data_IF_863505927434
#
_entry.id   IF_863505927434
#
_cell.length_a   1.000
_cell.length_b   1.000
_cell.length_c   1.000
_cell.angle_alpha   90.00
_cell.angle_beta   90.00
_cell.angle_gamma   90.00
#
_symmetry.space_group_name_H-M   'P 1'
#
loop_
_entity.id
_entity.type
_entity.pdbx_description
1 polymer ?
#
# COMPACT_ATOMS: atom_id res chain seq x y z
N UNK A 1 47.13 -32.14 -23.29
CA UNK A 1 46.59 -33.13 -21.85
C UNK A 1 48.20 -33.12 -21.24
N UNK A 2 47.96 -33.15 -19.50
CA UNK A 2 47.14 -32.34 -18.67
C UNK A 2 48.68 -31.52 -17.66
N UNK A 3 47.93 -31.14 -16.68
CA UNK A 3 46.93 -30.97 -15.58
C UNK A 3 46.85 -29.67 -14.86
N UNK A 4 45.14 -29.84 -14.11
CA UNK A 4 45.10 -28.79 -13.45
C UNK A 4 45.55 -29.36 -11.80
N UNK A 5 46.08 -28.66 -11.19
CA UNK A 5 45.47 -28.28 -9.94
C UNK A 5 45.79 -26.75 -9.02
N UNK A 6 44.43 -26.73 -8.78
CA UNK A 6 43.67 -25.83 -7.49
C UNK A 6 44.21 -25.57 -6.43
N UNK A 7 44.88 -24.47 -6.13
CA UNK A 7 45.36 -24.69 -4.31
C UNK A 7 44.53 -24.66 -3.60
N UNK A 8 43.89 -25.71 -2.60
CA UNK A 8 42.31 -25.92 -2.15
C UNK A 8 43.10 -25.04 -0.65
N UNK A 9 42.31 -24.10 -0.26
CA UNK A 9 42.13 -23.20 1.07
C UNK A 9 40.92 -22.83 1.29
N UNK A 10 40.04 -22.80 1.59
CA UNK A 10 38.84 -22.01 1.86
C UNK A 10 38.39 -22.50 3.36
N UNK A 11 38.83 -22.01 3.97
CA UNK A 11 38.48 -22.05 5.37
C UNK A 11 36.57 -21.66 5.29
N UNK A 12 35.57 -22.73 5.98
CA UNK A 12 34.82 -22.59 5.88
C UNK A 12 34.50 -22.45 7.86
N UNK A 13 34.20 -20.96 7.31
CA UNK A 13 33.91 -19.87 8.65
C UNK A 13 31.93 -20.73 9.02
N UNK A 14 31.59 -21.86 9.34
CA UNK A 14 30.38 -22.32 9.94
C UNK A 14 29.75 -21.07 11.19
N UNK A 15 29.56 -20.04 10.73
CA UNK A 15 28.85 -19.27 11.98
C UNK A 15 27.63 -19.48 12.06
N UNK A 16 27.30 -19.81 13.42
CA UNK A 16 26.26 -20.56 13.59
C UNK A 16 25.09 -20.21 13.24
N UNK A 17 23.69 -20.67 12.91
CA UNK A 17 22.91 -20.11 12.35
C UNK A 17 22.36 -19.65 13.97
N UNK A 18 21.62 -18.56 13.72
CA UNK A 18 21.25 -18.04 15.47
C UNK A 18 19.92 -18.35 14.90
N UNK A 19 19.07 -18.69 16.09
CA UNK A 19 17.70 -19.22 16.45
C UNK A 19 16.79 -18.44 15.42
N UNK A 20 15.61 -19.08 14.76
CA UNK A 20 14.69 -18.26 14.65
C UNK A 20 14.23 -17.61 16.02
N UNK A 21 14.08 -16.41 16.27
CA UNK A 21 13.23 -15.61 17.06
C UNK A 21 11.95 -15.76 16.52
N UNK A 22 11.16 -16.63 17.64
CA UNK A 22 10.23 -15.91 17.93
C UNK A 22 9.70 -15.00 18.88
N UNK A 23 9.55 -14.05 17.95
CA UNK A 23 9.54 -12.79 18.73
C UNK A 23 7.66 -12.36 19.49
N UNK A 24 8.11 -13.52 20.49
CA UNK A 24 6.21 -13.51 21.61
C UNK A 24 7.38 -12.09 22.78
N UNK A 25 7.46 -10.82 22.41
CA UNK A 25 7.85 -9.87 23.48
C UNK A 25 6.88 -9.37 24.20
N UNK A 26 6.71 -10.15 25.48
CA UNK A 26 5.96 -9.24 26.44
C UNK A 26 6.29 -8.11 26.72
N UNK A 27 6.00 -6.76 25.78
CA UNK A 27 6.46 -5.72 26.23
C UNK A 27 5.06 -5.01 26.72
N UNK A 28 5.37 -4.59 28.22
CA UNK A 28 4.36 -4.06 28.84
C UNK A 28 3.98 -2.89 28.02
N UNK A 29 2.24 -2.38 28.33
CA UNK A 29 1.72 -1.60 27.78
C UNK A 29 2.36 -0.25 27.82
N UNK A 30 3.56 -0.13 28.49
CA UNK A 30 3.95 1.31 28.58
C UNK A 30 5.48 1.70 28.09
N UNK A 31 5.69 0.34 27.40
CA UNK A 31 7.00 0.74 26.15
C UNK A 31 6.30 1.84 24.83
N UNK A 32 7.17 2.94 24.62
CA UNK A 32 6.72 3.23 23.54
C UNK A 32 6.85 2.35 22.34
N UNK A 33 6.48 2.71 21.09
CA UNK A 33 6.21 1.84 19.92
C UNK A 33 7.79 2.04 19.32
N UNK A 34 8.13 1.22 18.45
CA UNK A 34 9.82 0.69 17.77
C UNK A 34 9.31 0.77 16.79
N UNK A 35 10.67 0.24 15.78
CA UNK A 35 10.41 0.27 14.39
C UNK A 35 10.28 -1.27 14.17
N UNK A 36 9.46 -1.38 12.97
CA UNK A 36 9.33 -3.02 12.52
C UNK A 36 10.28 -3.23 11.70
N UNK A 37 11.29 -3.62 11.90
CA UNK A 37 12.08 -4.46 10.90
C UNK A 37 11.68 -5.65 10.22
N UNK A 38 10.63 -6.07 9.79
CA UNK A 38 9.72 -7.24 9.34
C UNK A 38 10.68 -7.64 7.69
N UNK A 39 11.78 -8.32 7.93
CA UNK A 39 12.73 -8.72 6.54
C UNK A 39 11.49 -8.63 5.01
N UNK A 40 10.27 -9.62 5.58
CA UNK A 40 9.24 -9.69 4.35
C UNK A 40 8.66 -8.34 4.28
N UNK A 41 9.00 -7.17 4.73
CA UNK A 41 7.95 -5.87 4.72
C UNK A 41 8.77 -4.93 4.09
N UNK A 42 10.54 -5.25 4.73
CA UNK A 42 11.63 -3.94 4.35
C UNK A 42 12.30 -4.77 3.12
N UNK A 43 12.28 -5.62 2.83
CA UNK A 43 12.90 -6.41 1.54
C UNK A 43 12.26 -6.02 0.35
N UNK A 44 10.70 -6.18 0.29
CA UNK A 44 10.18 -5.48 -1.11
C UNK A 44 10.45 -4.16 -1.03
N UNK A 45 10.21 -3.26 0.00
CA UNK A 45 10.27 -1.86 0.04
C UNK A 45 11.59 -1.44 -0.41
N UNK A 46 12.76 -1.71 -0.33
CA UNK A 46 14.00 -1.73 -0.58
C UNK A 46 14.41 -2.33 -1.75
N UNK A 47 13.57 -3.37 -2.45
CA UNK A 47 13.96 -3.56 -3.60
C UNK A 47 13.21 -3.01 -4.92
N UNK A 48 11.69 -2.30 -4.94
CA UNK A 48 10.91 -0.81 -5.40
C UNK A 48 11.57 -0.11 -5.02
N UNK A 49 12.56 1.01 -4.33
CA UNK A 49 13.24 1.51 -4.34
C UNK A 49 14.25 1.56 -4.99
N UNK A 50 14.80 0.56 -4.97
CA UNK A 50 16.48 0.31 -5.71
C UNK A 50 16.05 -0.11 -7.28
N UNK A 51 14.87 -0.48 -7.32
CA UNK A 51 14.43 -0.51 -8.96
C UNK A 51 14.04 0.50 -9.41
N UNK A 52 13.30 1.57 -8.89
CA UNK A 52 12.96 3.46 -9.28
C UNK A 52 14.30 3.90 -9.29
N UNK A 53 14.83 3.82 -8.38
CA UNK A 53 16.75 4.55 -8.20
C UNK A 53 17.41 4.35 -9.21
N UNK A 54 17.40 3.23 -10.00
CA UNK A 54 18.81 2.88 -10.92
C UNK A 54 17.54 3.17 -12.28
N UNK A 55 16.24 2.96 -12.38
CA UNK A 55 15.69 3.22 -13.21
C UNK A 55 15.64 4.54 -13.89
N UNK A 56 15.79 5.78 -12.93
CA UNK A 56 15.38 7.26 -12.65
C UNK A 56 16.92 7.13 -13.14
N UNK A 57 18.15 6.94 -12.78
CA UNK A 57 19.57 7.25 -12.96
C UNK A 57 19.84 7.16 -14.05
N UNK A 58 19.40 5.74 -14.70
CA UNK A 58 19.59 5.39 -16.51
C UNK A 58 18.63 5.90 -17.09
N UNK A 59 17.44 6.39 -16.82
CA UNK A 59 17.17 7.26 -17.54
C UNK A 59 17.28 8.90 -17.72
N UNK A 60 17.42 8.92 -16.46
CA UNK A 60 17.68 10.69 -16.50
C UNK A 60 19.13 11.05 -17.17
N UNK A 61 19.99 10.37 -17.36
CA UNK A 61 21.32 10.18 -17.94
C UNK A 61 21.08 10.25 -19.50
N UNK A 62 20.14 9.94 -20.02
CA UNK A 62 19.71 9.95 -21.31
C UNK A 62 18.40 10.80 -21.69
N UNK A 63 18.16 11.78 -20.97
CA UNK A 63 16.66 13.04 -21.01
C UNK A 63 17.36 13.92 -21.22
N UNK A 64 17.67 14.35 -22.79
CA UNK A 64 18.07 15.93 -22.75
C UNK A 64 16.42 16.55 -22.67
N UNK A 65 15.24 15.81 -22.80
CA UNK A 65 13.89 16.63 -22.87
C UNK A 65 13.23 16.06 -22.16
N UNK A 66 12.47 16.46 -20.92
CA UNK A 66 11.51 16.11 -20.01
C UNK A 66 12.45 16.19 -18.40
N UNK A 67 12.88 16.67 -18.41
CA UNK A 67 13.82 16.30 -17.07
C UNK A 67 13.00 16.68 -15.96
N UNK A 68 12.19 17.81 -15.79
CA UNK A 68 10.94 18.47 -14.94
C UNK A 68 10.59 17.25 -14.79
N UNK A 69 9.78 16.99 -15.63
CA UNK A 69 8.67 16.19 -15.51
C UNK A 69 8.62 14.49 -15.00
N UNK A 70 9.86 13.96 -15.14
CA UNK A 70 10.75 12.90 -14.53
C UNK A 70 10.70 13.67 -12.83
N UNK A 71 11.71 15.14 -12.74
CA UNK A 71 11.97 15.17 -11.37
C UNK A 71 10.49 15.24 -10.54
N UNK A 72 9.56 15.65 -10.80
CA UNK A 72 7.98 15.36 -10.62
C UNK A 72 7.97 13.90 -9.90
N UNK A 73 8.06 13.04 -11.03
CA UNK A 73 7.32 11.51 -10.85
C UNK A 73 8.16 11.08 -9.88
N UNK A 74 9.51 11.28 -9.68
CA UNK A 74 10.45 10.97 -8.96
C UNK A 74 10.22 11.53 -7.25
N UNK A 75 9.75 12.99 -7.13
CA UNK A 75 8.98 13.43 -6.21
C UNK A 75 8.09 12.64 -5.75
N UNK A 76 6.72 12.48 -6.38
CA UNK A 76 5.79 11.63 -6.29
C UNK A 76 5.35 10.11 -5.85
N UNK A 77 6.74 9.60 -6.56
CA UNK A 77 7.19 7.99 -5.65
C UNK A 77 7.68 8.51 -4.36
N UNK A 78 8.77 9.57 -4.24
CA UNK A 78 9.77 9.26 -2.68
C UNK A 78 8.45 9.52 -1.83
N UNK A 79 7.72 10.48 -1.95
CA UNK A 79 6.54 10.48 -1.35
C UNK A 79 5.56 9.55 -1.06
N UNK A 80 5.24 8.80 -2.37
CA UNK A 80 4.40 7.33 -1.79
C UNK A 80 4.94 6.55 -1.21
N UNK A 81 6.16 6.35 -1.62
CA UNK A 81 7.12 5.05 -0.89
C UNK A 81 7.30 5.95 0.90
N UNK A 82 7.76 6.74 1.10
CA UNK A 82 8.18 7.52 2.24
C UNK A 82 6.77 6.66 3.01
N UNK A 83 5.48 7.41 2.55
CA UNK A 83 4.29 7.16 2.93
C UNK A 83 3.77 5.71 3.70
N UNK A 84 4.18 4.79 2.58
CA UNK A 84 4.20 3.58 2.44
C UNK A 84 4.73 2.79 3.55
N UNK A 85 6.53 3.39 3.64
CA UNK A 85 7.57 2.89 4.92
C UNK A 85 6.96 3.45 5.98
N UNK A 86 6.50 4.79 6.13
CA UNK A 86 5.64 5.04 7.40
C UNK A 86 4.54 4.30 8.04
N UNK A 87 4.02 3.94 7.47
CA UNK A 87 2.63 3.10 7.23
C UNK A 87 3.18 1.57 7.97
N UNK A 88 4.06 0.79 7.54
CA UNK A 88 4.57 -0.37 7.71
C UNK A 88 5.84 -0.83 8.47
N UNK A 89 6.92 -0.08 8.64
CA UNK A 89 8.01 -0.04 9.83
C UNK A 89 7.98 0.64 10.52
N UNK A 90 6.84 1.67 10.83
CA UNK A 90 7.46 2.86 11.48
C UNK A 90 6.54 2.67 12.93
N UNK A 91 7.33 3.58 13.87
CA UNK A 91 5.86 2.86 15.15
C UNK A 91 4.48 3.62 15.25
N UNK A 92 4.50 3.87 13.89
CA UNK A 92 2.87 3.83 13.85
C UNK A 92 2.08 2.28 13.78
N UNK A 93 3.23 1.54 13.04
CA UNK A 93 3.35 -0.34 13.17
C UNK A 93 2.68 -0.96 13.99
N UNK A 94 3.49 -0.56 14.84
CA UNK A 94 3.64 -1.09 16.36
C UNK A 94 2.61 -0.35 17.32
N UNK A 95 1.72 0.52 17.17
CA UNK A 95 1.04 1.45 17.46
C UNK A 95 -0.31 0.65 17.06
N UNK A 96 -0.32 0.11 15.80
CA UNK A 96 -1.48 -0.22 15.13
C UNK A 96 -2.06 -1.60 15.94
N UNK A 97 -1.03 -2.28 16.52
CA UNK A 97 -1.31 -3.58 16.76
C UNK A 97 -1.61 -3.60 18.51
N UNK A 98 -1.55 -2.06 19.02
CA UNK A 98 -2.46 -2.03 20.65
C UNK A 98 -3.45 -1.42 20.29
N UNK A 99 -3.94 -0.55 18.95
CA UNK A 99 -4.81 0.19 18.75
C UNK A 99 -5.82 -0.16 17.52
N UNK A 100 -6.88 -0.29 17.57
CA UNK A 100 -7.48 -0.69 16.63
C UNK A 100 -7.46 1.04 15.57
N UNK A 101 -7.48 2.24 16.10
CA UNK A 101 -7.12 3.64 15.53
C UNK A 101 -6.55 3.83 14.98
N UNK A 102 -5.10 3.40 15.16
CA UNK A 102 -3.53 3.49 14.79
C UNK A 102 -3.85 2.05 13.27
N UNK A 103 -4.41 1.03 13.65
CA UNK A 103 -4.06 0.24 12.82
C UNK A 103 -5.43 0.42 11.74
N UNK A 104 -6.30 1.56 11.78
CA UNK A 104 -7.13 1.95 10.54
C UNK A 104 -6.36 3.20 9.78
N UNK A 105 -5.58 4.10 10.79
CA UNK A 105 -4.85 5.27 10.08
C UNK A 105 -3.98 4.18 8.93
N UNK A 106 -3.07 3.19 9.76
CA UNK A 106 -2.37 2.24 8.73
C UNK A 106 -2.89 2.20 7.19
N UNK A 107 -4.21 1.48 7.40
CA UNK A 107 -5.03 1.32 6.02
C UNK A 107 -5.06 2.32 5.35
N UNK A 108 -5.86 4.12 5.88
CA UNK A 108 -6.68 4.97 5.51
C UNK A 108 -5.03 5.68 4.77
N UNK A 109 -3.38 5.60 5.25
CA UNK A 109 -2.02 5.57 4.74
C UNK A 109 -2.28 5.26 3.50
N UNK A 110 -1.85 3.97 3.66
CA UNK A 110 -1.70 2.90 2.53
C UNK A 110 -2.60 2.94 1.63
N UNK A 111 -3.98 3.05 1.70
CA UNK A 111 -4.90 2.97 0.75
C UNK A 111 -5.00 4.47 -0.01
N UNK A 112 -5.68 5.48 0.91
CA UNK A 112 -6.00 7.06 0.71
C UNK A 112 -4.36 8.38 0.14
N UNK A 113 -3.50 7.70 0.27
CA UNK A 113 -2.29 8.79 0.30
C UNK A 113 -0.97 7.86 -0.56
N UNK A 114 -0.46 6.43 0.07
CA UNK A 114 0.37 5.96 -0.85
C UNK A 114 0.19 5.54 -1.92
N UNK A 115 -0.71 4.76 -1.92
CA UNK A 115 -1.44 3.99 -3.64
C UNK A 115 -1.75 5.37 -4.68
N UNK A 116 -2.16 6.58 -4.49
CA UNK A 116 -2.26 7.78 -5.84
C UNK A 116 -1.40 8.07 -5.95
N UNK A 117 0.12 8.69 -5.12
CA UNK A 117 0.65 9.36 -5.10
C UNK A 117 1.71 8.38 -5.85
N UNK A 118 1.94 6.58 -5.77
CA UNK A 118 2.69 5.78 -6.25
C UNK A 118 1.95 5.51 -8.35
N UNK A 119 0.76 5.84 -7.68
CA UNK A 119 -0.03 5.66 -9.54
C UNK A 119 0.66 6.91 -9.90
N UNK A 120 0.14 8.02 -9.85
CA UNK A 120 0.76 9.13 -10.10
C UNK A 120 2.17 9.62 -10.23
N UNK A 121 2.78 8.42 -9.88
CA UNK A 121 5.04 8.51 -10.18
C UNK A 121 4.74 7.82 -11.66
N UNK A 122 3.73 7.05 -11.68
CA UNK A 122 4.08 6.27 -12.94
C UNK A 122 5.61 5.12 -13.04
N UNK A 123 5.50 4.87 -11.89
CA UNK A 123 6.68 4.03 -11.43
C UNK A 123 7.09 2.63 -12.28
N UNK A 124 6.52 1.94 -12.99
CA UNK A 124 6.35 0.88 -13.30
C UNK A 124 7.76 1.15 -14.99
N UNK A 125 7.19 2.40 -15.79
CA UNK A 125 7.95 2.74 -17.09
C UNK A 125 9.15 3.04 -16.74
N UNK A 126 9.77 3.67 -15.21
CA UNK A 126 10.86 4.23 -15.20
C UNK A 126 11.40 2.53 -14.32
N UNK A 127 10.86 1.66 -13.55
CA UNK A 127 11.60 0.61 -12.74
C UNK A 127 12.03 0.27 -14.48
N UNK A 128 11.24 -0.53 -15.34
CA UNK A 128 12.01 -1.06 -16.30
C UNK A 128 13.42 -0.71 -16.49
N UNK A 129 13.55 0.68 -16.77
CA UNK A 129 15.14 0.69 -17.03
C UNK A 129 16.12 0.52 -16.38
N UNK A 130 15.90 -0.10 -14.73
CA UNK A 130 17.24 -1.01 -14.26
C UNK A 130 17.15 -2.04 -14.47
N UNK A 131 16.71 -2.32 -15.49
CA UNK A 131 16.80 -4.16 -16.12
C UNK A 131 17.69 -3.48 -17.70
N UNK A 132 18.54 -4.62 -17.80
CA UNK A 132 19.55 -4.52 -19.17
C UNK A 132 18.47 -5.02 -20.42
N UNK A 133 19.08 -4.27 -21.55
CA UNK A 133 18.15 -4.43 -22.84
C UNK A 133 17.32 -5.71 -23.29
N UNK A 134 17.51 -7.09 -22.91
CA UNK A 134 17.39 -7.99 -22.75
C UNK A 134 16.40 -8.35 -21.42
N UNK A 135 16.75 -7.72 -20.51
CA UNK A 135 15.11 -8.34 -19.72
C UNK A 135 14.28 -6.95 -19.39
N UNK A 136 14.51 -6.23 -20.17
CA UNK A 136 13.54 -5.16 -20.43
C UNK A 136 12.32 -5.27 -21.95
N UNK A 137 13.23 -6.25 -22.85
CA UNK A 137 12.51 -6.82 -23.99
C UNK A 137 11.38 -8.31 -23.23
N UNK A 138 12.28 -8.74 -22.19
CA UNK A 138 11.46 -9.84 -21.61
C UNK A 138 10.32 -9.55 -20.86
N UNK A 139 10.45 -8.59 -19.67
CA UNK A 139 9.09 -8.08 -19.16
C UNK A 139 8.18 -7.80 -20.04
N UNK A 140 8.68 -6.71 -21.15
CA UNK A 140 8.06 -6.09 -21.79
C UNK A 140 7.06 -7.23 -22.48
N UNK A 141 7.50 -8.05 -23.00
CA UNK A 141 6.84 -9.31 -23.68
C UNK A 141 5.50 -9.98 -22.81
N UNK A 142 5.83 -10.31 -21.50
CA UNK A 142 5.42 -10.67 -20.38
C UNK A 142 4.21 -9.86 -20.35
N UNK A 143 4.33 -8.48 -20.08
CA UNK A 143 3.52 -6.95 -19.78
C UNK A 143 2.35 -6.78 -20.62
N UNK A 144 3.25 -7.34 -22.02
CA UNK A 144 2.20 -7.08 -23.08
C UNK A 144 1.31 -8.26 -23.83
N UNK A 145 1.85 -9.50 -22.66
CA UNK A 145 0.49 -10.70 -23.41
C UNK A 145 -1.03 -10.44 -22.76
N UNK A 146 -1.55 -10.90 -23.95
CA UNK A 146 -2.85 -10.93 -24.08
C UNK A 146 -3.59 -10.76 -22.94
N UNK A 147 -3.14 -12.36 -22.28
CA UNK A 147 -3.60 -12.37 -20.89
C UNK A 147 -3.86 -11.75 -19.40
N UNK A 148 -2.40 -11.16 -19.83
CA UNK A 148 -1.79 -9.70 -18.80
C UNK A 148 -2.28 -8.83 -18.65
N UNK A 149 -2.63 -8.10 -19.90
CA UNK A 149 -3.44 -7.13 -20.62
C UNK A 149 -4.79 -7.34 -20.29
N UNK A 150 -5.84 -8.23 -20.84
CA UNK A 150 -6.48 -8.70 -20.48
C UNK A 150 -7.31 -8.26 -18.66
N UNK A 151 -6.39 -8.85 -18.12
CA UNK A 151 -7.14 -9.09 -16.53
C UNK A 151 -6.29 -7.68 -16.29
N UNK A 152 -5.41 -7.01 -16.10
CA UNK A 152 -4.70 -5.62 -15.87
C UNK A 152 -5.73 -4.76 -16.47
N UNK A 153 -6.54 -4.82 -17.19
CA UNK A 153 -7.52 -4.05 -18.25
C UNK A 153 -9.05 -4.09 -17.18
N UNK A 154 -9.18 -5.59 -17.15
CA UNK A 154 -10.99 -5.45 -16.24
C UNK A 154 -10.34 -5.09 -15.07
N UNK A 155 -9.20 -5.29 -14.25
CA UNK A 155 -8.88 -5.30 -12.26
C UNK A 155 -8.95 -3.17 -12.32
N UNK A 156 -8.24 -2.97 -13.98
CA UNK A 156 -8.37 -1.39 -13.61
C UNK A 156 -9.57 -0.60 -14.31
N UNK A 157 -10.73 -1.55 -14.91
CA UNK A 157 -11.86 -1.10 -15.29
C UNK A 157 -12.40 -0.38 -13.60
N UNK A 158 -13.04 0.91 -14.25
CA UNK A 158 -13.58 1.76 -13.05
C UNK A 158 -14.43 1.12 -12.41
N UNK A 159 -15.78 0.24 -12.54
CA UNK A 159 -16.15 -0.19 -11.94
C UNK A 159 -15.94 -1.36 -10.85
N UNK A 160 -14.89 -1.93 -11.68
CA UNK A 160 -14.76 -3.45 -11.05
C UNK A 160 -13.26 -2.87 -10.07
N UNK A 161 -12.83 -2.48 -10.22
CA UNK A 161 -11.67 -1.31 -9.34
C UNK A 161 -12.64 -1.29 -8.06
N UNK A 162 -13.41 -0.51 -8.15
CA UNK A 162 -14.62 0.23 -6.92
C UNK A 162 -14.97 -1.46 -6.31
N UNK A 163 -15.20 -2.41 -7.15
CA UNK A 163 -16.24 -3.52 -6.42
C UNK A 163 -14.83 -4.19 -5.65
N UNK A 164 -13.73 -4.15 -6.40
CA UNK A 164 -12.54 -5.16 -5.92
C UNK A 164 -12.01 -4.24 -4.48
N UNK A 165 -11.60 -2.60 -4.57
CA UNK A 165 -11.32 -2.16 -3.05
C UNK A 165 -12.84 -2.34 -1.96
N UNK A 166 -13.60 -2.04 -2.42
CA UNK A 166 -15.08 -2.37 -1.53
C UNK A 166 -15.20 -3.81 -1.17
N UNK A 167 -14.62 -5.00 -1.54
CA UNK A 167 -14.76 -6.18 -1.32
C UNK A 167 -13.46 -6.62 -0.42
N UNK A 168 -12.18 -6.09 -0.38
CA UNK A 168 -11.27 -5.93 0.03
C UNK A 168 -11.84 -5.84 1.91
N UNK A 169 -11.63 -4.15 1.57
CA UNK A 169 -12.58 -3.81 2.36
C UNK A 169 -13.22 -4.41 3.48
N UNK A 170 -14.51 -4.55 3.00
CA UNK A 170 -15.56 -5.07 3.97
C UNK A 170 -14.70 -6.58 4.42
N UNK A 171 -14.30 -7.29 3.64
CA UNK A 171 -14.08 -8.70 3.74
C UNK A 171 -13.15 -8.86 4.76
N UNK A 172 -11.66 -7.78 4.56
CA UNK A 172 -11.13 -7.81 5.95
C UNK A 172 -11.59 -7.01 7.02
N UNK A 173 -13.47 -6.16 7.15
CA UNK A 173 -13.00 -6.30 8.49
C UNK A 173 -14.48 -6.82 9.02
N UNK A 174 -14.85 -7.75 8.29
CA UNK A 174 -15.35 -8.74 8.73
C UNK A 174 -14.85 -9.34 9.97
N UNK A 175 -15.83 -9.22 11.43
CA UNK A 175 -14.60 -9.55 12.39
C UNK A 175 -14.13 -11.12 12.59
N UNK A 176 -14.29 -12.09 11.90
CA UNK A 176 -13.62 -13.12 11.49
C UNK A 176 -11.83 -13.44 10.44
N UNK A 177 -12.47 -12.80 9.65
CA UNK A 177 -11.44 -12.26 8.92
C UNK A 177 -10.39 -11.25 10.16
N UNK A 178 -10.83 -10.49 9.99
CA UNK A 178 -10.21 -9.43 11.14
C UNK A 178 -9.35 -9.99 12.03
N UNK A 179 -9.95 -10.87 12.88
CA UNK A 179 -9.42 -11.34 14.09
C UNK A 179 -8.13 -12.76 13.40
N UNK A 180 -8.62 -13.20 12.34
CA UNK A 180 -7.31 -14.20 11.69
C UNK A 180 -6.19 -13.00 11.19
N UNK A 181 -6.50 -12.03 10.54
CA UNK A 181 -5.16 -11.09 10.38
C UNK A 181 -4.78 -10.59 11.69
N UNK A 182 -5.18 -10.28 12.53
CA UNK A 182 -4.62 -9.88 13.74
C UNK A 182 -3.97 -11.00 14.80
N UNK A 183 -4.14 -12.36 14.46
CA UNK A 183 -3.44 -13.66 15.09
C UNK A 183 -2.50 -14.29 14.76
N UNK A 184 -2.06 -13.77 12.83
CA UNK A 184 -1.12 -14.00 12.14
C UNK A 184 -0.56 -12.87 11.05
N UNK A 185 1.00 -13.28 11.08
CA UNK A 185 1.82 -11.73 10.21
C UNK A 185 1.45 -12.36 9.06
N UNK A 186 1.19 -13.05 8.64
CA UNK A 186 1.37 -13.67 6.81
C UNK A 186 -0.06 -13.12 6.40
N UNK A 187 -1.54 -13.55 7.51
CA UNK A 187 -2.70 -12.96 7.35
C UNK A 187 -2.81 -11.40 7.20
N UNK A 188 -1.85 -10.89 7.92
CA UNK A 188 -1.41 -9.57 8.46
C UNK A 188 -1.06 -9.00 7.01
N UNK A 189 0.28 -9.26 6.73
CA UNK A 189 0.10 -9.24 5.54
C UNK A 189 -0.24 -9.62 3.77
N UNK A 190 -0.97 -10.26 4.25
CA UNK A 190 -2.24 -10.57 2.96
C UNK A 190 -3.55 -9.16 3.01
N UNK A 191 -3.93 -8.78 4.17
CA UNK A 191 -4.53 -7.73 4.20
C UNK A 191 -4.09 -6.28 3.48
N UNK A 192 -3.00 -6.35 3.75
CA UNK A 192 -2.09 -4.81 3.60
C UNK A 192 -1.68 -4.92 2.34
N UNK A 193 -1.41 -6.20 1.71
CA UNK A 193 -0.96 -6.55 0.62
C UNK A 193 -2.14 -5.91 -0.56
N UNK A 194 -3.22 -6.28 0.23
CA UNK A 194 -4.70 -6.62 -0.71
C UNK A 194 -5.80 -5.08 -0.66
N UNK A 195 -4.92 -4.62 0.24
CA UNK A 195 -5.57 -3.09 0.26
C UNK A 195 -4.78 -2.13 -0.59
N UNK A 196 -3.30 -2.55 -0.39
CA UNK A 196 -2.07 -2.28 -1.36
C UNK A 196 -2.81 -1.97 -3.05
N UNK A 197 -2.62 -3.66 -2.99
CA UNK A 197 -2.99 -3.90 -4.40
C UNK A 197 -4.16 -3.54 -5.27
N UNK A 198 -5.77 -3.55 -4.31
CA UNK A 198 -6.84 -3.34 -4.57
C UNK A 198 -6.44 -1.79 -4.76
N UNK A 199 -6.20 -0.37 -4.22
CA UNK A 199 -6.01 0.70 -3.91
C UNK A 199 -5.30 1.41 -5.21
N UNK A 200 -4.06 0.43 -6.03
CA UNK A 200 -3.49 0.96 -6.94
C UNK A 200 -4.01 0.66 -8.31
N UNK A 201 -5.02 -0.31 -8.01
CA UNK A 201 -6.12 -0.88 -9.23
C UNK A 201 -6.97 0.55 -9.44
N UNK A 202 -7.37 0.74 -8.15
CA UNK A 202 -8.69 1.92 -7.92
C UNK A 202 -7.99 3.19 -8.54
N UNK A 203 -7.09 3.64 -7.79
CA UNK A 203 -6.26 4.50 -8.16
C UNK A 203 -5.73 5.03 -9.50
N UNK A 204 -5.61 3.82 -10.43
CA UNK A 204 -5.09 3.74 -11.73
C UNK A 204 -6.06 4.12 -12.55
N UNK A 205 -7.37 3.30 -12.33
CA UNK A 205 -8.40 3.67 -12.87
C UNK A 205 -8.90 4.58 -12.81
N UNK A 206 -9.34 5.64 -11.88
CA UNK A 206 -9.66 7.09 -11.81
C UNK A 206 -9.07 8.23 -12.04
N UNK A 207 -7.65 8.06 -12.13
CA UNK A 207 -6.98 8.81 -12.44
C UNK A 207 -6.53 8.68 -14.31
N UNK A 208 -6.64 7.45 -14.51
CA UNK A 208 -6.69 7.16 -16.69
C UNK A 208 -7.21 8.51 -16.92
N UNK A 209 -6.80 8.70 -18.37
CA UNK A 209 -7.48 9.81 -18.91
C UNK A 209 -8.52 9.02 -20.09
N UNK A 210 -8.15 7.52 -20.01
CA UNK A 210 -9.51 6.89 -20.69
C UNK A 210 -11.09 6.77 -19.99
N UNK A 211 -10.82 6.66 -17.95
CA UNK A 211 -11.88 7.06 -17.80
C UNK A 211 -12.84 8.08 -18.47
N UNK A 212 -13.90 7.91 -18.40
CA UNK A 212 -15.14 9.12 -18.50
C UNK A 212 -15.25 10.19 -17.17
N UNK A 213 -14.82 11.36 -16.77
CA UNK A 213 -15.04 12.09 -15.74
C UNK A 213 -16.11 11.64 -14.77
N UNK A 214 -17.32 11.36 -15.57
CA UNK A 214 -18.61 10.98 -14.73
C UNK A 214 -18.70 9.76 -13.93
N UNK A 215 -18.00 8.90 -14.67
CA UNK A 215 -17.75 7.42 -14.09
C UNK A 215 -16.74 7.40 -12.89
N UNK A 216 -15.74 8.48 -13.24
CA UNK A 216 -14.34 8.20 -11.88
C UNK A 216 -14.82 8.96 -11.10
N UNK A 217 -15.86 10.00 -11.32
CA UNK A 217 -16.58 10.84 -10.20
C UNK A 217 -17.54 10.14 -9.43
N UNK A 218 -18.34 9.36 -10.13
CA UNK A 218 -19.18 8.31 -9.21
C UNK A 218 -18.77 7.50 -8.89
N UNK A 219 -17.56 6.42 -8.88
CA UNK A 219 -17.17 5.66 -8.65
C UNK A 219 -16.23 5.86 -6.93
N UNK A 220 -15.56 7.02 -7.44
CA UNK A 220 -15.26 8.27 -5.96
C UNK A 220 -16.39 8.27 -5.03
N UNK A 221 -17.63 8.78 -5.33
CA UNK A 221 -18.60 9.02 -4.50
C UNK A 221 -18.86 7.76 -3.73
N UNK A 222 -19.09 6.57 -5.10
CA UNK A 222 -19.53 5.11 -4.26
C UNK A 222 -18.60 4.67 -3.28
N UNK A 223 -17.18 4.93 -3.30
CA UNK A 223 -16.35 4.53 -2.51
C UNK A 223 -16.24 4.90 -1.15
N UNK A 224 -16.69 6.49 -0.97
CA UNK A 224 -16.53 7.05 -0.11
C UNK A 224 -18.00 6.79 0.68
N UNK A 225 -18.90 6.62 0.37
CA UNK A 225 -20.30 6.06 0.71
C UNK A 225 -20.15 4.71 1.26
N UNK A 226 -19.49 4.06 0.44
CA UNK A 226 -19.62 2.48 0.92
C UNK A 226 -18.52 2.29 2.06
N UNK A 227 -17.15 2.88 2.17
CA UNK A 227 -16.06 3.09 3.28
C UNK A 227 -16.60 3.91 4.60
N UNK A 228 -17.47 4.64 4.66
CA UNK A 228 -18.08 5.92 5.21
C UNK A 228 -19.54 5.39 5.64
N UNK A 229 -20.31 4.00 4.99
CA UNK A 229 -21.61 3.38 5.88
C UNK A 229 -20.60 2.20 6.64
N UNK A 230 -19.35 1.56 6.01
CA UNK A 230 -18.19 0.77 7.02
C UNK A 230 -18.27 1.26 8.30
N UNK A 231 -17.16 2.82 8.41
CA UNK A 231 -16.55 3.73 9.29
C UNK A 231 -18.04 3.88 10.14
N UNK A 232 -18.90 4.74 9.29
CA UNK A 232 -20.43 5.25 10.44
C UNK A 232 -20.85 4.08 11.59
N UNK A 233 -21.24 2.65 11.04
CA UNK A 233 -21.40 1.63 12.07
C UNK A 233 -20.41 1.41 12.95
N UNK A 234 -19.18 1.14 12.78
CA UNK A 234 -18.11 1.05 13.40
C UNK A 234 -18.08 2.40 14.99
N UNK A 235 -18.23 3.88 14.28
CA UNK A 235 -18.49 4.90 15.04
C UNK A 235 -19.78 5.09 15.79
N UNK A 236 -20.30 4.40 15.33
CA UNK A 236 -22.11 4.57 16.57
C UNK A 236 -21.89 2.84 17.48
N UNK A 237 -21.11 2.34 17.09
CA UNK A 237 -20.97 0.76 17.96
C UNK A 237 -20.86 1.24 19.25
N UNK A 238 -21.97 0.89 20.54
CA UNK A 238 -21.32 0.25 21.78
C UNK A 238 -20.56 -0.36 22.08
N UNK A 239 -20.15 -1.54 21.82
CA UNK A 239 -19.67 -2.86 21.98
C UNK A 239 -18.14 -2.76 20.77
N UNK A 240 -16.92 -3.37 21.32
CA UNK A 240 -15.98 -3.58 20.65
C UNK A 240 -16.65 -4.82 19.84
N UNK A 241 -16.25 -4.86 18.16
CA UNK A 241 -16.75 -5.94 17.21
C UNK A 241 -15.22 -7.19 17.02
N UNK A 242 -14.11 -6.84 17.42
CA UNK A 242 -13.24 -7.45 17.50
C UNK A 242 -12.55 -7.77 18.66
N UNK A 243 -12.19 -9.39 18.68
CA UNK A 243 -11.89 -9.69 20.21
C UNK A 243 -11.10 -9.87 20.42
N UNK A 244 -9.80 -10.01 19.04
CA UNK A 244 -8.18 -9.30 19.33
C UNK A 244 -8.19 -8.21 20.32
N UNK A 245 -8.90 -6.68 19.85
CA UNK A 245 -8.48 -5.46 20.86
C UNK A 245 -9.60 -5.90 21.50
N UNK A 246 -10.74 -6.23 21.79
CA UNK A 246 -11.19 -6.38 23.06
C UNK A 246 -10.12 -6.90 24.45
N UNK A 247 -9.44 -8.00 23.72
CA UNK A 247 -8.49 -8.39 24.52
C UNK A 247 -7.21 -7.67 25.41
N UNK A 248 -7.02 -6.72 24.66
CA UNK A 248 -5.89 -5.62 25.04
C UNK A 248 -6.63 -5.01 26.21
N UNK A 249 -7.61 -4.79 26.32
CA UNK A 249 -8.10 -3.71 27.69
C UNK A 249 -8.05 -2.41 26.95
N UNK A 250 -7.76 -1.14 27.95
CA UNK A 250 -7.59 -0.39 27.24
C UNK A 250 -5.85 0.26 26.82
N UNK A 251 -6.07 0.93 25.48
CA UNK A 251 -5.59 1.26 24.57
C UNK A 251 -4.38 2.02 25.18
N UNK A 252 -3.41 2.23 24.69
CA UNK A 252 -1.76 3.38 25.17
C UNK A 252 -2.82 3.92 25.32
N UNK A 253 -3.75 4.75 24.59
CA UNK A 253 -4.00 6.43 24.64
C UNK A 253 -5.16 6.55 25.91
N UNK A 254 -5.31 4.93 26.53
CA UNK A 254 -5.99 5.69 27.69
C UNK A 254 -7.99 5.32 27.06
N UNK A 255 -8.34 4.57 26.17
CA UNK A 255 -9.35 4.68 25.19
C UNK A 255 -9.75 2.98 25.75
N UNK A 256 -11.29 2.75 25.90
CA UNK A 256 -11.56 1.46 25.93
C UNK A 256 -11.65 0.84 24.53
N UNK A 257 -11.85 -0.45 24.62
CA UNK A 257 -12.00 -0.88 22.80
C UNK A 257 -13.19 -0.22 22.06
N UNK A 258 -14.12 -0.25 22.45
CA UNK A 258 -15.48 0.39 21.94
C UNK A 258 -15.04 1.63 21.55
N UNK A 259 -14.40 2.71 22.37
CA UNK A 259 -14.20 3.99 22.17
C UNK A 259 -13.11 4.00 20.95
N UNK A 260 -12.09 3.15 21.16
CA UNK A 260 -10.87 3.39 20.22
C UNK A 260 -10.94 2.48 18.67
N UNK A 261 -12.61 2.09 18.98
CA UNK A 261 -13.31 1.12 17.56
C UNK A 261 -13.76 2.67 17.32
N UNK A 262 -15.07 3.65 17.65
CA UNK A 262 -15.04 4.66 17.67
C UNK A 262 -14.75 5.52 16.83
N UNK A 263 -13.17 5.84 17.05
CA UNK A 263 -12.51 6.96 16.40
C UNK A 263 -11.83 6.53 15.43
N UNK A 264 -11.58 5.05 15.13
CA UNK A 264 -11.42 4.42 14.11
C UNK A 264 -12.34 4.81 12.97
N UNK A 265 -13.77 4.52 13.09
CA UNK A 265 -14.69 4.44 12.56
C UNK A 265 -14.87 6.18 11.92
N UNK A 266 -14.54 6.86 12.76
CA UNK A 266 -14.42 8.63 12.69
C UNK A 266 -13.66 8.73 11.42
N UNK A 267 -11.87 8.09 11.45
CA UNK A 267 -11.05 8.32 10.80
C UNK A 267 -11.25 7.48 9.36
N UNK A 268 -12.11 6.68 9.27
CA UNK A 268 -12.00 6.10 7.84
C UNK A 268 -13.78 6.39 7.07
N UNK A 269 -14.31 7.22 8.35
CA UNK A 269 -15.23 8.53 7.81
C UNK A 269 -15.28 9.44 7.00
N UNK A 270 -14.41 10.16 7.84
CA UNK A 270 -14.48 11.50 7.64
C UNK A 270 -13.46 12.00 7.10
N UNK A 271 -11.91 11.73 7.36
CA UNK A 271 -11.29 12.05 6.56
C UNK A 271 -11.01 11.16 5.23
N UNK A 272 -11.54 9.85 5.46
CA UNK A 272 -11.28 8.93 4.44
C UNK A 272 -12.44 9.27 3.16
N UNK A 273 -13.83 10.31 3.07
CA UNK A 273 -14.70 10.84 3.10
C UNK A 273 -14.36 12.00 2.15
N UNK A 274 -13.36 12.57 2.85
CA UNK A 274 -12.89 14.31 2.14
C UNK A 274 -11.64 13.76 1.29
N UNK A 275 -11.04 12.82 1.47
CA UNK A 275 -9.93 12.16 0.75
C UNK A 275 -10.51 12.37 -0.89
N UNK A 276 -11.55 11.40 -0.60
CA UNK A 276 -12.45 10.83 -2.11
C UNK A 276 -13.18 11.97 -2.97
N UNK A 277 -13.65 12.60 -1.86
CA UNK A 277 -14.62 13.98 -2.32
C UNK A 277 -13.56 15.05 -2.94
N UNK A 278 -11.94 15.44 -2.37
CA UNK A 278 -11.16 15.82 -2.89
C UNK A 278 -10.53 15.73 -4.13
N UNK A 279 -10.31 14.18 -4.67
CA UNK A 279 -10.04 13.53 -5.43
C UNK A 279 -11.55 13.71 -6.70
N UNK A 280 -12.65 13.25 -6.52
CA UNK A 280 -13.76 13.78 -7.34
C UNK A 280 -13.72 15.17 -8.10
N UNK A 281 -13.33 16.43 -6.99
CA UNK A 281 -13.41 17.33 -7.64
C UNK A 281 -12.44 17.92 -8.64
N UNK A 282 -10.89 17.47 -8.45
CA UNK A 282 -9.97 17.71 -9.00
C UNK A 282 -9.93 17.03 -10.19
N UNK A 283 -10.77 15.75 -10.39
CA UNK A 283 -11.45 15.13 -11.96
C UNK A 283 -12.18 15.88 -12.59
N UNK A 284 -13.09 16.67 -11.74
CA UNK A 284 -14.75 17.22 -12.40
C UNK A 284 -13.80 18.33 -12.75
N UNK A 285 -12.76 19.06 -12.23
CA UNK A 285 -12.16 19.96 -12.52
C UNK A 285 -11.37 20.08 -14.41
N UNK A 286 -11.17 18.66 -15.07
CA UNK A 286 -11.20 18.39 -16.35
C UNK A 286 -12.02 18.50 -16.97
N UNK A 287 -13.45 18.63 -16.39
CA UNK A 287 -14.35 19.34 -17.43
C UNK A 287 -14.59 20.88 -17.58
N UNK A 288 -14.35 21.62 -16.80
CA UNK A 288 -13.84 23.41 -16.71
C UNK A 288 -12.77 23.80 -17.55
N UNK A 289 -11.83 22.57 -18.19
CA UNK A 289 -10.64 23.22 -18.57
C UNK A 289 -11.39 22.81 -20.46
N UNK A 290 -11.29 24.38 -20.90
CA UNK A 290 -11.67 24.81 -22.26
C UNK A 290 -11.00 23.64 -23.19
N UNK A 291 -11.63 22.92 -23.96
CA UNK A 291 -11.37 22.10 -25.21
C UNK A 291 -10.45 23.14 -25.79
N UNK A 292 -9.14 23.30 -25.91
CA UNK A 292 -8.21 24.09 -27.01
C UNK A 292 -7.54 23.43 -27.72
N UNK A 293 -8.78 23.49 -28.75
CA UNK A 293 -8.64 22.92 -30.38
C UNK A 293 -7.20 23.20 -31.48
#
# INVERSE_FOLDING_TARGET
>A
MPALRWPAGLALGLGPAGAAWAHDTGASHQEPPGWTLDPWIVVPLLIVLALFAIGWKRLSARANLGADRLAHRARLFGAGWLVLAAALVSPLHEAGERSFAAHMFEHELIMLAAAPLLVLSEPLAIMLWAFPAGGRRGIGAVTTARLVQATWHFLSAPLVATLVQAAALWLWHAPPLFDLALASDGWHAAQHLSFLVSALFFWSAMLSRRTPVGVAALCLVATSVVSGALGALMALATSPWYAGYARLGLSPYGLTPAEDQQVAGLLMWVPGGLVHAGAALLVMRRLLRPAHA
#
